data_IF_070553623289
#
_entry.id   IF_070553623289
#
_cell.length_a   1.000
_cell.length_b   1.000
_cell.length_c   1.000
_cell.angle_alpha   90.00
_cell.angle_beta   90.00
_cell.angle_gamma   90.00
#
_symmetry.space_group_name_H-M   'P 1'
#
loop_
_entity.id
_entity.type
_entity.pdbx_description
1 polymer ?
#
# COMPACT_ATOMS: atom_id res chain seq x y z
N UNK A 1 -3.52 23.29 0.21
CA UNK A 1 -3.21 22.23 0.71
C UNK A 1 -2.17 22.36 0.22
N UNK A 2 -1.07 21.86 0.88
CA UNK A 2 -0.19 20.71 0.84
C UNK A 2 0.01 19.71 -0.55
N UNK A 3 -0.06 19.75 -1.18
CA UNK A 3 -0.36 18.49 -2.02
C UNK A 3 0.84 17.04 -1.89
N UNK A 4 0.03 15.85 -0.49
CA UNK A 4 0.87 15.50 -0.56
C UNK A 4 0.39 14.28 -1.31
N UNK A 5 1.69 14.18 -2.02
CA UNK A 5 1.33 13.09 -3.26
C UNK A 5 0.99 11.95 -2.98
N UNK A 6 2.10 10.83 -1.59
CA UNK A 6 2.02 9.96 -0.61
C UNK A 6 0.52 9.36 -0.60
N UNK A 7 -0.15 10.61 0.41
CA UNK A 7 -1.37 10.61 0.59
C UNK A 7 -2.40 10.09 -0.78
N UNK A 8 -2.55 10.95 -1.67
CA UNK A 8 -3.48 11.12 -2.28
C UNK A 8 -3.15 9.61 -2.82
N UNK A 9 -1.77 9.39 -3.49
CA UNK A 9 -1.93 8.08 -3.90
C UNK A 9 -2.15 6.41 -3.46
N UNK A 10 -1.85 6.81 -1.88
CA UNK A 10 -2.08 5.93 -1.28
C UNK A 10 -3.64 5.70 -1.01
N UNK A 11 -4.70 6.59 -0.83
CA UNK A 11 -5.98 6.64 -0.95
C UNK A 11 -6.45 6.23 -2.12
N UNK A 12 -5.82 6.42 -3.36
CA UNK A 12 -6.56 6.60 -4.55
C UNK A 12 -5.89 5.15 -4.47
N UNK A 13 -5.28 4.33 -4.65
CA UNK A 13 -4.85 3.08 -4.23
C UNK A 13 -5.61 2.29 -3.07
N UNK A 14 -6.44 2.16 -2.29
CA UNK A 14 -6.84 1.75 -1.32
C UNK A 14 -8.11 1.50 -1.84
N UNK A 15 -8.55 2.37 -2.35
CA UNK A 15 -10.06 2.14 -3.49
C UNK A 15 -9.73 1.56 -4.51
N UNK A 16 -8.80 1.13 -5.40
CA UNK A 16 -8.49 0.09 -6.16
C UNK A 16 -8.66 -1.32 -5.54
N UNK A 17 -7.90 -1.40 -4.31
CA UNK A 17 -7.73 -2.75 -3.58
C UNK A 17 -8.81 -3.28 -2.96
N UNK A 18 -9.70 -2.26 -2.71
CA UNK A 18 -11.01 -2.35 -2.78
C UNK A 18 -12.02 -2.89 -4.04
N UNK A 19 -11.72 -2.52 -4.79
CA UNK A 19 -12.49 -2.92 -6.32
C UNK A 19 -12.30 -4.26 -6.46
N UNK A 20 -10.67 -4.73 -7.14
CA UNK A 20 -9.95 -5.92 -6.71
C UNK A 20 -10.71 -6.91 -5.90
N UNK A 21 -10.39 -6.40 -4.41
CA UNK A 21 -11.36 -7.68 -3.17
C UNK A 21 -12.83 -7.83 -3.79
N UNK A 22 -13.73 -7.15 -3.72
CA UNK A 22 -14.96 -6.84 -5.03
C UNK A 22 -15.54 -7.85 -5.58
N UNK A 23 -14.20 -8.15 -6.74
CA UNK A 23 -13.94 -8.65 -7.89
C UNK A 23 -13.96 -10.04 -7.63
N UNK A 24 -12.50 -10.48 -7.02
CA UNK A 24 -12.13 -11.84 -6.48
C UNK A 24 -13.27 -12.21 -5.47
N UNK A 25 -13.84 -11.49 -4.56
CA UNK A 25 -15.12 -12.67 -3.68
C UNK A 25 -15.97 -12.50 -4.88
N UNK A 26 -17.00 -12.10 -5.41
CA UNK A 26 -17.87 -11.63 -6.27
C UNK A 26 -18.20 -12.97 -7.51
N UNK A 27 -16.94 -12.22 -8.38
CA UNK A 27 -17.03 -13.07 -9.84
C UNK A 27 -15.94 -14.70 -9.09
N UNK A 28 -14.44 -14.55 -8.74
CA UNK A 28 -14.00 -15.66 -8.96
C UNK A 28 -14.10 -16.71 -7.36
N UNK A 29 -15.02 -16.20 -6.38
CA UNK A 29 -15.10 -17.07 -5.37
C UNK A 29 -14.16 -17.07 -4.73
N UNK A 30 -13.35 -16.50 -4.04
CA UNK A 30 -11.86 -16.26 -3.41
C UNK A 30 -12.07 -15.43 -2.41
N UNK A 31 -12.04 -15.72 -1.14
CA UNK A 31 -12.06 -15.61 -0.35
C UNK A 31 -10.87 -15.31 1.14
N UNK A 32 -9.86 -15.82 0.17
CA UNK A 32 -8.74 -16.23 1.38
C UNK A 32 -7.77 -15.00 1.21
N UNK A 33 -6.96 -15.14 -0.01
CA UNK A 33 -5.99 -13.95 -0.15
C UNK A 33 -6.23 -12.74 -0.98
N UNK A 34 -7.71 -12.46 -0.99
CA UNK A 34 -8.24 -11.23 -1.08
C UNK A 34 -8.68 -10.42 -0.06
N UNK A 35 -8.82 -11.23 1.52
CA UNK A 35 -8.87 -10.95 2.42
C UNK A 35 -7.76 -10.03 2.87
N UNK A 36 -6.56 -11.13 2.44
CA UNK A 36 -5.22 -10.46 2.85
C UNK A 36 -4.34 -9.57 2.18
N UNK A 37 -4.90 -9.46 0.81
CA UNK A 37 -4.98 -8.10 0.13
C UNK A 37 -5.59 -6.59 0.42
N UNK A 38 -6.80 -6.91 1.18
CA UNK A 38 -7.78 -6.35 1.35
C UNK A 38 -7.06 -5.30 2.58
N UNK A 39 -6.51 -6.28 3.71
CA UNK A 39 -6.20 -5.79 4.74
C UNK A 39 -4.76 -4.92 4.48
N UNK A 40 -4.05 -5.21 3.58
CA UNK A 40 -2.37 -5.23 3.80
C UNK A 40 -2.41 -3.90 2.95
N UNK A 41 -3.11 -3.98 2.03
CA UNK A 41 -3.33 -2.68 0.91
C UNK A 41 -4.01 -1.19 1.18
N UNK A 42 -5.22 -1.50 2.29
CA UNK A 42 -5.89 -0.45 2.88
C UNK A 42 -5.07 0.03 3.88
N UNK A 43 -4.47 -0.80 4.56
CA UNK A 43 -3.27 0.09 5.90
C UNK A 43 -2.16 0.36 5.10
N UNK A 44 -1.97 0.88 3.99
CA UNK A 44 -0.71 1.53 3.25
C UNK A 44 -1.14 3.08 3.77
N UNK A 45 -2.10 2.95 2.68
CA UNK A 45 -2.84 5.00 3.14
C UNK A 45 -2.94 5.19 4.86
N UNK A 46 -3.60 4.18 5.31
CA UNK A 46 -3.88 4.25 7.14
C UNK A 46 -2.68 4.89 7.74
N UNK A 47 -1.30 4.29 7.20
CA UNK A 47 -0.32 4.70 8.42
C UNK A 47 0.30 5.51 7.16
N UNK A 48 0.22 6.11 6.39
CA UNK A 48 0.11 7.19 5.92
C UNK A 48 -0.37 8.22 6.54
N UNK A 49 -1.18 8.36 6.55
CA UNK A 49 -2.00 9.06 7.37
C UNK A 49 -1.92 9.63 8.46
N UNK A 50 -1.63 8.42 9.16
CA UNK A 50 -0.97 8.54 10.77
C UNK A 50 0.12 9.32 10.60
N UNK A 51 1.23 8.78 9.76
CA UNK A 51 2.36 9.56 9.99
C UNK A 51 2.07 10.99 9.35
N UNK A 52 1.23 11.47 9.05
CA UNK A 52 0.89 13.31 8.80
C UNK A 52 0.16 14.10 10.31
N UNK A 53 0.19 12.83 10.98
CA UNK A 53 -0.49 13.33 12.53
C UNK A 53 1.20 13.17 13.67
N UNK A 54 1.58 12.83 13.09
CA UNK A 54 3.11 11.93 13.91
C UNK A 54 3.77 13.40 14.52
N UNK A 55 4.19 13.02 15.97
CA UNK A 55 4.64 13.64 17.22
C UNK A 55 6.10 14.43 16.94
N UNK A 56 7.02 13.15 16.11
CA UNK A 56 8.41 13.61 16.15
C UNK A 56 8.02 13.09 14.44
N UNK A 57 9.63 13.16 14.41
CA UNK A 57 10.41 12.59 12.87
C UNK A 57 10.55 10.97 13.23
N UNK A 58 11.16 10.76 14.29
CA UNK A 58 10.90 9.03 14.39
C UNK A 58 9.53 8.31 14.38
N UNK A 59 8.38 9.28 14.97
CA UNK A 59 7.66 8.68 15.00
C UNK A 59 6.49 8.61 12.84
N UNK A 60 6.93 9.61 13.08
CA UNK A 60 6.71 9.59 11.29
C UNK A 60 7.29 8.92 10.83
N UNK A 61 8.78 8.48 11.02
CA UNK A 61 9.63 7.55 10.02
C UNK A 61 8.70 5.73 10.76
N UNK A 62 8.28 5.58 11.95
CA UNK A 62 7.96 4.10 12.24
C UNK A 62 7.11 4.08 11.10
N UNK A 63 5.77 4.94 11.44
CA UNK A 63 4.55 4.78 10.18
C UNK A 63 4.54 5.05 9.19
N UNK A 64 5.80 5.48 8.37
CA UNK A 64 6.51 5.38 7.13
C UNK A 64 6.98 4.30 6.95
N UNK A 65 7.58 3.12 7.71
CA UNK A 65 8.07 2.07 7.50
C UNK A 65 7.09 0.90 7.94
N UNK A 66 5.99 1.24 8.29
CA UNK A 66 4.60 0.02 8.57
C UNK A 66 4.05 0.26 7.23
N UNK A 67 3.70 1.22 6.87
CA UNK A 67 3.15 1.86 5.27
C UNK A 67 4.17 1.00 3.83
N UNK A 68 5.86 1.50 4.37
CA UNK A 68 6.37 0.36 2.73
C UNK A 68 6.58 -0.89 3.28
N UNK A 69 6.39 -1.46 4.38
CA UNK A 69 6.29 -3.07 4.84
C UNK A 69 4.80 -3.83 3.91
N UNK A 70 3.71 -3.02 4.23
CA UNK A 70 2.54 -3.23 4.04
C UNK A 70 2.22 -3.21 2.35
N UNK A 71 3.25 -1.96 1.78
CA UNK A 71 2.89 -2.01 0.34
C UNK A 71 3.71 -3.20 -0.17
N UNK A 72 4.70 -3.79 -0.02
CA UNK A 72 5.72 -5.08 0.13
C UNK A 72 4.67 -6.03 0.12
N UNK A 73 4.16 -6.29 0.96
CA UNK A 73 3.60 -7.66 1.26
C UNK A 73 1.84 -7.43 0.59
N UNK A 74 1.67 -5.97 0.42
CA UNK A 74 0.23 -6.26 -1.08
C UNK A 74 0.63 -6.64 -1.99
N UNK A 75 1.85 -6.24 -2.63
CA UNK A 75 2.82 -6.42 -3.99
C UNK A 75 2.92 -7.96 -3.65
N UNK A 76 3.25 -8.99 -2.79
CA UNK A 76 3.48 -9.98 -2.77
C UNK A 76 2.00 -10.85 -3.02
N UNK A 77 1.04 -10.50 -2.06
CA UNK A 77 -0.75 -10.89 -3.00
C UNK A 77 -1.29 -10.47 -3.73
N UNK A 78 -1.05 -9.50 -4.49
CA UNK A 78 -1.25 -9.33 -6.13
C UNK A 78 -0.39 -10.18 -6.69
N UNK A 79 1.25 -10.54 -6.37
CA UNK A 79 1.99 -11.61 -7.36
C UNK A 79 1.10 -13.72 -7.52
N UNK A 80 1.27 -13.47 -6.16
CA UNK A 80 0.54 -14.88 -5.85
C UNK A 80 -1.09 -14.71 -6.77
N UNK A 81 -1.77 -13.86 -6.39
CA UNK A 81 -3.55 -13.63 -7.36
C UNK A 81 -3.09 -13.57 -8.75
N UNK A 82 -2.20 -13.00 -9.55
CA UNK A 82 -1.67 -13.39 -10.67
C UNK A 82 -1.28 -14.50 -11.25
N UNK A 83 0.04 -14.90 -10.24
CA UNK A 83 -0.01 -16.46 -10.81
C UNK A 83 -0.67 -17.43 -10.39
N UNK A 84 -1.76 -17.12 -10.00
CA UNK A 84 -2.85 -18.13 -9.74
C UNK A 84 -4.08 -18.25 -10.50
N UNK A 85 -3.88 -17.29 -11.47
CA UNK A 85 -5.25 -17.07 -12.46
C UNK A 85 -6.15 -16.21 -12.22
N UNK A 86 -6.41 -15.69 -11.00
CA UNK A 86 -7.55 -14.61 -10.45
C UNK A 86 -7.25 -13.18 -11.01
N UNK A 87 -6.39 -12.89 -11.69
CA UNK A 87 -6.44 -10.97 -11.81
C UNK A 87 -4.85 -11.41 -13.35
N UNK A 88 -5.22 -10.95 -13.76
CA UNK A 88 -4.16 -9.80 -14.68
C UNK A 88 -3.31 -9.30 -14.50
N UNK A 89 -4.20 -8.11 -14.14
CA UNK A 89 -3.42 -7.48 -12.75
C UNK A 89 -2.37 -5.84 -13.12
N UNK A 90 -1.87 -5.75 -14.66
CA UNK A 90 -0.78 -4.82 -14.85
C UNK A 90 -1.26 -3.21 -14.05
N UNK A 91 -2.18 -2.68 -14.00
CA UNK A 91 -2.04 -1.34 -13.56
C UNK A 91 -2.39 -1.19 -11.96
N UNK A 92 -3.01 -2.14 -11.50
CA UNK A 92 -2.56 -2.13 -9.85
C UNK A 92 -1.20 -2.86 -9.58
N UNK A 93 -0.63 -3.43 -10.06
CA UNK A 93 0.94 -3.47 -10.15
C UNK A 93 1.76 -2.44 -9.94
N UNK A 94 1.33 -1.87 -11.66
CA UNK A 94 2.19 -0.40 -11.80
C UNK A 94 2.26 0.55 -10.32
N UNK A 95 0.68 0.63 -9.77
CA UNK A 95 0.79 1.87 -8.69
C UNK A 95 1.27 1.09 -6.93
N UNK A 96 1.02 -0.31 -7.25
CA UNK A 96 2.02 -0.60 -6.08
C UNK A 96 3.66 -0.62 -5.92
N UNK A 97 3.96 -0.61 -7.17
CA UNK A 97 5.17 -0.51 -7.66
C UNK A 97 5.94 1.11 -7.00
N UNK A 98 4.79 2.20 -7.58
CA UNK A 98 5.08 3.15 -7.44
C UNK A 98 5.05 3.75 -6.11
N UNK A 99 3.62 3.18 -4.82
CA UNK A 99 3.79 3.25 -3.92
C UNK A 99 5.33 3.10 -3.19
N UNK A 100 6.01 1.67 -3.29
CA UNK A 100 7.10 1.12 -3.09
C UNK A 100 8.07 1.79 -2.83
N UNK A 101 8.50 2.41 -4.40
CA UNK A 101 9.28 3.24 -4.47
C UNK A 101 9.45 4.77 -3.98
N UNK A 102 8.11 5.30 -4.00
CA UNK A 102 7.62 6.44 -3.16
C UNK A 102 7.99 6.52 -2.07
N UNK A 103 7.19 5.40 -0.97
CA UNK A 103 7.48 4.78 0.44
C UNK A 103 9.43 4.93 1.04
N UNK A 104 9.78 3.89 -0.07
CA UNK A 104 10.93 3.72 0.45
C UNK A 104 12.30 5.00 0.28
N UNK A 105 12.29 5.85 -0.95
CA UNK A 105 12.26 7.58 -0.95
C UNK A 105 12.22 8.31 0.29
N UNK A 106 11.06 8.17 0.96
CA UNK A 106 10.28 9.30 2.14
C UNK A 106 10.75 8.30 3.13
N UNK A 107 11.42 6.93 3.57
CA UNK A 107 12.17 6.16 4.76
C UNK A 107 13.74 6.49 4.43
N UNK A 108 14.13 6.54 3.17
CA UNK A 108 15.66 6.47 3.20
C UNK A 108 15.75 7.88 3.85
N UNK A 109 15.07 9.47 3.70
CA UNK A 109 15.82 10.14 3.30
C UNK A 109 15.45 10.96 4.81
N UNK A 110 14.15 10.51 5.24
CA UNK A 110 13.90 10.39 6.68
C UNK A 110 14.83 10.03 7.73
N UNK A 111 15.10 8.46 7.61
CA UNK A 111 16.32 7.79 8.65
C UNK A 111 17.49 8.50 8.78
N UNK A 112 18.08 9.21 6.99
CA UNK A 112 19.40 9.90 7.39
C UNK A 112 19.29 11.56 8.06
N UNK A 113 18.10 11.78 8.26
CA UNK A 113 17.89 13.20 9.26
C UNK A 113 17.37 12.76 10.55
N UNK A 114 17.70 11.53 10.98
CA UNK A 114 17.48 11.43 12.44
C UNK A 114 18.30 10.65 12.95
N UNK A 115 19.44 10.52 11.95
CA UNK A 115 20.72 9.53 12.57
C UNK A 115 21.76 11.57 13.01
#
# INVERSE_FOLDING_TARGET
>A
MRDNLVVNKSYEFALEVIRVYKFLVENRREFVLSKQLLRSGTSIGANVEEAESAQSKRDFLAKMNIALKEAKETRYWLRLLKDSGYIDGSEIFERVEELCMILSSIVKTTSNSVK
#
